data_IF_811223544624
#
_entry.id   IF_811223544624
#
_cell.length_a   1.000
_cell.length_b   1.000
_cell.length_c   1.000
_cell.angle_alpha   90.00
_cell.angle_beta   90.00
_cell.angle_gamma   90.00
#
_symmetry.space_group_name_H-M   'P 1'
#
loop_
_entity.id
_entity.type
_entity.pdbx_description
1 polymer ?
#
# COMPACT_ATOMS: atom_id res chain seq x y z
N UNK A 1 33.13 -13.96 -3.82
CA UNK A 1 33.94 -15.21 -4.92
C UNK A 1 34.77 -14.71 -5.13
N UNK A 2 35.69 -15.74 -5.57
CA UNK A 2 36.90 -15.84 -5.64
C UNK A 2 37.07 -15.74 -7.79
N UNK A 3 37.61 -15.05 -8.39
CA UNK A 3 38.23 -14.92 -9.67
C UNK A 3 39.41 -15.61 -10.48
N UNK A 4 39.35 -16.94 -10.53
CA UNK A 4 40.74 -17.52 -11.42
C UNK A 4 41.55 -16.80 -12.41
N UNK A 5 42.47 -16.74 -11.79
CA UNK A 5 43.93 -16.17 -12.59
C UNK A 5 43.97 -17.12 -14.01
N UNK A 6 43.73 -18.28 -13.86
CA UNK A 6 44.26 -19.37 -14.52
C UNK A 6 43.32 -19.27 -15.95
N UNK A 7 43.88 -19.70 -17.32
CA UNK A 7 43.09 -19.66 -18.53
C UNK A 7 43.09 -21.11 -18.61
N UNK A 8 41.96 -21.39 -19.49
CA UNK A 8 41.55 -23.18 -19.58
C UNK A 8 41.99 -23.12 -21.44
N UNK A 9 42.58 -24.05 -21.04
CA UNK A 9 43.16 -24.22 -22.49
C UNK A 9 42.51 -25.77 -22.66
N UNK A 10 42.64 -25.66 -24.53
CA UNK A 10 42.51 -27.03 -25.07
C UNK A 10 42.74 -28.19 -24.14
N UNK A 11 42.04 -29.46 -24.14
CA UNK A 11 42.11 -30.59 -23.10
C UNK A 11 42.50 -30.25 -21.82
N UNK A 12 42.18 -29.10 -21.43
CA UNK A 12 42.00 -28.96 -19.80
C UNK A 12 40.59 -28.40 -19.33
N UNK A 13 39.91 -28.46 -17.73
CA UNK A 13 39.20 -28.10 -17.30
C UNK A 13 39.45 -27.70 -15.74
N UNK A 14 38.84 -26.04 -15.43
CA UNK A 14 38.81 -25.66 -14.33
C UNK A 14 37.70 -25.85 -13.58
N UNK A 15 37.88 -26.42 -12.17
CA UNK A 15 36.72 -26.73 -11.25
C UNK A 15 36.25 -24.96 -11.23
N UNK A 16 34.93 -25.01 -11.22
CA UNK A 16 34.14 -23.60 -10.73
C UNK A 16 33.24 -23.97 -10.34
N UNK A 17 32.48 -23.03 -9.53
CA UNK A 17 31.39 -22.97 -8.27
C UNK A 17 30.30 -22.14 -8.78
N UNK A 18 28.68 -22.14 -8.79
CA UNK A 18 27.81 -21.75 -9.02
C UNK A 18 28.01 -20.02 -8.48
N UNK A 19 27.57 -19.22 -9.71
CA UNK A 19 28.22 -17.77 -9.94
C UNK A 19 29.14 -17.63 -9.34
N UNK A 20 30.16 -18.38 -9.81
CA UNK A 20 31.95 -17.45 -10.42
C UNK A 20 32.12 -17.04 -11.45
N UNK A 21 32.81 -16.29 -11.60
CA UNK A 21 33.10 -15.89 -13.28
C UNK A 21 33.63 -16.87 -13.86
N UNK A 22 33.27 -16.99 -15.47
CA UNK A 22 33.84 -17.72 -16.20
C UNK A 22 35.57 -17.65 -16.58
N UNK A 23 36.26 -18.79 -16.18
CA UNK A 23 37.64 -18.61 -16.38
C UNK A 23 37.87 -18.29 -18.08
N UNK A 24 39.23 -17.42 -18.44
CA UNK A 24 39.82 -16.87 -19.95
C UNK A 24 39.60 -18.51 -20.60
N UNK A 25 39.21 -18.21 -21.78
CA UNK A 25 39.16 -19.69 -22.68
C UNK A 25 38.02 -20.86 -22.13
N UNK A 26 37.59 -20.47 -21.25
CA UNK A 26 36.45 -21.70 -21.06
C UNK A 26 35.37 -21.18 -22.10
N UNK A 27 34.51 -21.90 -22.56
CA UNK A 27 33.31 -21.73 -23.54
C UNK A 27 32.04 -22.14 -23.23
N UNK A 28 31.92 -23.13 -21.98
CA UNK A 28 30.78 -24.25 -21.75
C UNK A 28 31.28 -24.24 -20.37
N UNK A 29 30.09 -25.15 -19.31
CA UNK A 29 30.50 -25.39 -18.06
C UNK A 29 29.15 -26.67 -17.88
N UNK A 30 30.22 -27.62 -17.44
CA UNK A 30 29.48 -28.96 -17.33
C UNK A 30 28.94 -29.10 -15.53
N UNK A 31 28.06 -29.64 -15.71
CA UNK A 31 27.34 -29.99 -14.02
C UNK A 31 28.52 -31.08 -13.56
N UNK A 32 28.74 -30.58 -12.66
CA UNK A 32 29.85 -32.06 -11.87
C UNK A 32 29.27 -33.64 -11.96
N UNK A 33 27.25 -33.80 -12.18
CA UNK A 33 26.88 -34.84 -11.69
C UNK A 33 26.91 -35.45 -13.14
N UNK A 34 27.41 -34.76 -14.58
CA UNK A 34 27.50 -35.71 -15.69
C UNK A 34 29.41 -35.55 -15.76
N UNK A 35 29.82 -35.44 -14.83
CA UNK A 35 31.73 -35.49 -14.55
C UNK A 35 31.56 -37.39 -13.62
N UNK A 36 32.84 -37.98 -14.03
CA UNK A 36 33.16 -39.30 -12.92
C UNK A 36 33.79 -38.08 -11.47
N UNK A 37 33.62 -37.01 -11.19
CA UNK A 37 33.63 -36.89 -9.95
C UNK A 37 32.73 -37.35 -8.26
N UNK A 38 32.23 -37.53 -8.35
CA UNK A 38 31.22 -38.42 -7.87
C UNK A 38 31.91 -39.48 -7.43
N UNK A 39 31.90 -40.57 -8.78
CA UNK A 39 32.67 -41.85 -8.52
C UNK A 39 34.08 -41.19 -7.73
N UNK A 40 34.90 -40.60 -8.15
CA UNK A 40 36.44 -40.24 -7.66
C UNK A 40 36.59 -39.76 -6.52
N UNK A 41 35.55 -38.99 -5.85
CA UNK A 41 35.35 -39.02 -4.47
C UNK A 41 34.98 -40.05 -3.21
N UNK A 42 33.93 -41.15 -4.16
CA UNK A 42 33.65 -42.38 -3.02
C UNK A 42 35.34 -43.35 -3.09
N UNK A 43 36.46 -43.63 -4.02
CA UNK A 43 37.32 -44.22 -4.26
C UNK A 43 38.28 -43.57 -3.81
N UNK A 44 38.11 -42.29 -3.02
CA UNK A 44 39.57 -41.58 -2.41
C UNK A 44 40.89 -41.90 -3.18
N UNK A 45 40.40 -41.79 -4.80
CA UNK A 45 41.03 -40.94 -5.64
C UNK A 45 41.11 -39.92 -6.58
N UNK A 46 42.54 -39.46 -5.84
CA UNK A 46 42.56 -37.75 -5.92
C UNK A 46 43.46 -37.91 -7.22
N UNK A 47 43.00 -37.29 -8.35
CA UNK A 47 43.98 -36.99 -9.97
C UNK A 47 43.18 -35.71 -10.11
N UNK A 48 44.45 -35.06 -11.32
CA UNK A 48 44.09 -33.85 -11.76
C UNK A 48 43.47 -33.99 -13.03
N UNK A 49 42.78 -35.05 -13.27
CA UNK A 49 41.90 -35.20 -14.65
C UNK A 49 40.73 -35.75 -13.91
N UNK A 50 39.62 -35.35 -15.30
CA UNK A 50 38.45 -35.68 -14.80
C UNK A 50 37.71 -35.97 -15.96
N UNK A 51 36.63 -37.32 -15.78
CA UNK A 51 35.79 -37.74 -17.03
C UNK A 51 34.71 -36.54 -17.45
N UNK A 52 34.18 -36.56 -18.50
CA UNK A 52 33.23 -36.01 -18.66
C UNK A 52 32.02 -37.11 -19.47
N UNK A 53 30.65 -36.85 -18.97
CA UNK A 53 30.00 -38.11 -19.45
C UNK A 53 29.46 -38.07 -20.80
N UNK A 54 29.01 -36.53 -21.17
CA UNK A 54 28.24 -36.21 -22.27
C UNK A 54 29.09 -34.68 -22.97
N UNK A 55 28.39 -35.02 -24.27
CA UNK A 55 29.12 -33.54 -25.03
C UNK A 55 28.15 -32.20 -24.51
N UNK A 56 28.91 -31.38 -24.32
CA UNK A 56 28.12 -30.06 -24.41
C UNK A 56 28.44 -29.06 -25.15
N UNK A 57 27.51 -28.44 -25.54
CA UNK A 57 27.22 -27.37 -26.39
C UNK A 57 28.00 -26.16 -25.87
N UNK A 58 28.47 -25.22 -27.10
CA UNK A 58 29.08 -24.07 -26.99
C UNK A 58 28.11 -22.90 -25.63
N UNK A 59 28.02 -22.17 -24.64
CA UNK A 59 27.60 -21.53 -24.03
C UNK A 59 26.66 -22.24 -23.00
N UNK A 60 27.40 -23.68 -23.09
CA UNK A 60 25.99 -24.15 -22.01
C UNK A 60 26.24 -23.89 -20.65
N UNK A 61 25.54 -23.52 -19.56
CA UNK A 61 25.15 -23.27 -18.22
C UNK A 61 26.02 -21.87 -18.22
N UNK A 62 26.20 -21.21 -18.93
CA UNK A 62 27.35 -19.44 -18.74
C UNK A 62 25.93 -18.64 -18.50
N UNK A 63 26.26 -17.75 -18.04
CA UNK A 63 25.10 -16.54 -17.66
C UNK A 63 26.27 -15.34 -18.22
N UNK A 64 25.59 -15.01 -19.08
CA UNK A 64 26.01 -13.30 -19.78
C UNK A 64 26.12 -12.40 -18.95
N UNK A 65 26.68 -11.57 -18.88
CA UNK A 65 26.86 -10.13 -18.33
C UNK A 65 25.62 -9.22 -18.63
N UNK A 66 24.50 -9.05 -17.74
CA UNK A 66 23.54 -8.14 -18.31
C UNK A 66 22.17 -9.17 -18.56
N UNK A 67 22.19 -10.39 -19.04
CA UNK A 67 21.24 -11.40 -19.44
C UNK A 67 19.92 -11.14 -18.58
N UNK A 68 19.81 -11.41 -16.96
CA UNK A 68 18.54 -10.74 -16.47
C UNK A 68 18.40 -9.19 -16.65
N UNK A 69 19.40 -8.60 -16.54
CA UNK A 69 19.13 -6.78 -16.29
C UNK A 69 20.30 -5.90 -17.13
N UNK A 70 20.00 -5.21 -17.89
CA UNK A 70 21.44 -4.68 -18.45
C UNK A 70 21.54 -3.34 -17.65
N UNK A 71 22.87 -2.84 -18.55
CA UNK A 71 23.20 -1.49 -17.51
C UNK A 71 22.41 -0.65 -17.99
N UNK A 72 21.63 0.52 -16.96
CA UNK A 72 20.96 1.31 -17.77
C UNK A 72 19.26 1.13 -18.19
N UNK A 73 19.05 -0.25 -18.32
CA UNK A 73 17.66 -0.61 -18.41
C UNK A 73 16.74 -0.02 -17.28
N UNK A 74 15.23 0.36 -17.34
CA UNK A 74 14.41 0.62 -16.35
C UNK A 74 14.00 -0.69 -15.52
N UNK A 75 14.27 -0.64 -14.26
CA UNK A 75 13.47 -2.18 -13.53
C UNK A 75 12.72 -2.00 -13.20
N UNK A 76 12.08 -0.49 -12.47
CA UNK A 76 11.09 -0.66 -11.57
C UNK A 76 10.42 0.96 -12.27
N UNK A 77 8.78 0.61 -13.08
CA UNK A 77 8.11 2.04 -13.25
C UNK A 77 7.84 2.79 -11.88
N UNK A 78 7.85 4.28 -12.02
CA UNK A 78 7.07 5.35 -11.07
C UNK A 78 5.73 4.36 -10.69
N UNK A 79 5.39 4.88 -9.61
CA UNK A 79 3.77 4.03 -9.40
C UNK A 79 3.92 2.96 -8.80
N UNK A 80 4.68 1.80 -9.43
CA UNK A 80 5.37 0.33 -8.89
C UNK A 80 4.91 0.32 -7.22
N UNK A 81 3.91 -0.53 -6.32
CA UNK A 81 4.13 -0.61 -5.10
C UNK A 81 5.31 -1.84 -5.03
N UNK A 82 6.24 -1.37 -4.05
CA UNK A 82 7.19 -2.38 -3.27
C UNK A 82 6.69 -3.67 -2.64
N UNK A 83 6.81 -4.62 -3.00
CA UNK A 83 6.62 -5.86 -3.03
C UNK A 83 7.76 -6.77 -2.36
N UNK A 84 7.59 -7.84 -2.04
CA UNK A 84 9.03 -8.36 -1.81
C UNK A 84 10.12 -8.33 -2.55
N UNK A 85 9.32 -8.91 -4.03
CA UNK A 85 10.43 -9.36 -5.19
C UNK A 85 11.32 -7.92 -5.68
N UNK A 86 10.55 -6.73 -5.66
CA UNK A 86 11.31 -5.68 -6.05
C UNK A 86 12.39 -5.06 -5.47
N UNK A 87 11.92 -5.00 -3.49
CA UNK A 87 13.08 -5.10 -2.92
C UNK A 87 14.21 -5.77 -2.92
N UNK A 88 14.06 -7.16 -3.26
CA UNK A 88 15.30 -8.13 -3.65
C UNK A 88 15.61 -7.66 -4.93
N UNK A 89 14.95 -7.27 -6.24
CA UNK A 89 16.11 -6.50 -7.01
C UNK A 89 16.69 -5.12 -6.51
N UNK A 90 16.01 -4.10 -5.85
CA UNK A 90 16.65 -3.01 -5.32
C UNK A 90 17.99 -3.31 -4.86
N UNK A 91 17.99 -4.23 -4.14
CA UNK A 91 18.71 -5.27 -3.31
C UNK A 91 20.13 -5.38 -3.89
N UNK A 92 19.97 -6.45 -5.13
CA UNK A 92 20.70 -6.75 -6.00
C UNK A 92 21.25 -5.63 -6.99
N UNK A 93 20.90 -5.25 -6.99
CA UNK A 93 21.32 -4.05 -7.78
C UNK A 93 21.93 -2.75 -6.74
N UNK A 94 22.15 -3.22 -5.24
CA UNK A 94 23.42 -2.16 -4.46
C UNK A 94 22.49 -0.99 -3.92
N UNK A 95 21.02 -0.70 -4.36
CA UNK A 95 20.23 0.40 -3.53
C UNK A 95 19.70 0.11 -2.18
N UNK A 96 20.69 0.13 -1.42
CA UNK A 96 20.22 0.92 -0.77
C UNK A 96 19.19 2.31 -0.01
N UNK A 97 18.92 2.95 -0.68
CA UNK A 97 17.71 3.90 -0.65
C UNK A 97 17.12 4.14 -1.71
N UNK A 98 15.96 4.31 -1.68
CA UNK A 98 15.34 5.08 -3.18
C UNK A 98 13.68 6.17 -2.39
N UNK A 99 13.66 6.53 -3.77
CA UNK A 99 12.86 7.93 -3.43
C UNK A 99 11.58 7.14 -3.26
N UNK A 100 10.47 7.24 -2.50
CA UNK A 100 9.18 6.77 -2.23
C UNK A 100 8.17 7.70 -2.43
N UNK A 101 6.83 7.78 -2.68
CA UNK A 101 5.91 8.66 -2.28
C UNK A 101 5.44 8.29 -0.66
N UNK A 102 5.54 9.79 0.56
CA UNK A 102 5.39 9.12 1.71
C UNK A 102 3.59 9.07 1.89
N UNK A 103 3.35 8.35 2.76
CA UNK A 103 2.56 7.69 3.35
C UNK A 103 1.24 9.74 3.53
N UNK A 104 0.03 9.47 3.10
CA UNK A 104 -0.61 10.77 3.67
C UNK A 104 -1.16 11.05 5.15
N UNK A 105 -0.63 11.74 5.99
CA UNK A 105 -1.14 12.19 6.99
C UNK A 105 -3.04 11.92 7.28
N UNK A 106 -3.98 11.38 7.37
CA UNK A 106 -5.45 11.84 7.61
C UNK A 106 -5.71 12.29 8.77
N UNK A 107 -6.13 13.45 9.21
CA UNK A 107 -6.78 14.23 10.46
C UNK A 107 -8.59 13.20 10.74
N UNK A 108 -8.63 13.06 11.90
CA UNK A 108 -10.03 12.03 11.99
C UNK A 108 -10.95 12.88 13.50
N UNK A 109 -11.54 13.69 12.69
CA UNK A 109 -12.81 15.00 14.24
C UNK A 109 -14.08 13.93 14.03
N UNK A 110 -13.99 13.59 15.28
CA UNK A 110 -15.31 13.01 15.67
C UNK A 110 -16.39 14.61 16.59
N UNK A 111 -17.64 14.64 15.77
CA UNK A 111 -18.55 15.56 16.16
C UNK A 111 -19.85 14.93 16.58
N UNK A 112 -20.60 15.58 17.51
CA UNK A 112 -21.68 15.07 18.32
C UNK A 112 -21.65 15.76 19.79
N UNK A 113 -22.47 16.23 20.31
CA UNK A 113 -22.62 16.48 21.77
C UNK A 113 -23.01 14.86 22.62
N UNK A 114 -23.27 14.15 22.06
CA UNK A 114 -23.94 12.23 22.74
C UNK A 114 -22.77 12.10 22.71
N UNK A 115 -21.49 12.08 21.99
CA UNK A 115 -19.92 11.60 22.04
C UNK A 115 -19.23 11.91 23.17
N UNK A 116 -18.68 10.77 23.63
CA UNK A 116 -17.86 10.77 24.82
C UNK A 116 -16.67 10.02 24.56
N UNK A 117 -15.55 10.47 25.22
CA UNK A 117 -13.93 9.47 25.07
C UNK A 117 -14.44 8.23 25.86
N UNK A 118 -13.68 7.21 25.15
CA UNK A 118 -13.58 5.86 25.61
C UNK A 118 -12.91 5.88 26.97
N UNK A 119 -12.13 6.89 27.51
CA UNK A 119 -11.82 7.09 29.29
C UNK A 119 -12.88 7.58 30.25
N UNK A 120 -13.85 8.33 29.96
CA UNK A 120 -15.20 8.49 30.48
C UNK A 120 -15.95 7.79 30.83
N UNK A 121 -16.60 8.24 32.01
CA UNK A 121 -17.61 7.21 32.67
C UNK A 121 -18.73 7.31 31.87
N UNK A 122 -19.69 6.58 31.30
CA UNK A 122 -20.58 6.35 30.44
C UNK A 122 -22.10 7.37 31.09
N UNK A 123 -22.40 8.51 30.44
CA UNK A 123 -23.60 9.19 30.77
C UNK A 123 -25.02 8.79 30.40
N UNK A 124 -25.75 8.91 31.04
CA UNK A 124 -27.15 8.74 30.05
C UNK A 124 -26.98 9.65 29.26
N UNK A 125 -27.70 9.33 28.00
CA UNK A 125 -27.96 9.77 27.07
C UNK A 125 -27.01 10.29 26.06
N UNK A 126 -25.50 9.61 26.14
CA UNK A 126 -24.32 9.70 26.10
C UNK A 126 -24.05 8.27 25.19
N UNK A 127 -22.87 8.41 23.98
CA UNK A 127 -22.38 7.18 23.25
C UNK A 127 -20.67 7.26 23.31
N UNK A 128 -20.37 6.33 23.64
CA UNK A 128 -18.74 6.03 22.88
C UNK A 128 -18.30 5.88 21.48
N UNK A 129 -17.37 7.06 21.48
CA UNK A 129 -16.32 7.11 20.27
C UNK A 129 -15.70 6.10 19.59
N UNK A 130 -16.94 5.25 19.12
CA UNK A 130 -16.43 4.18 18.23
C UNK A 130 -15.96 4.13 16.74
N UNK A 131 -16.19 5.49 16.18
CA UNK A 131 -16.22 5.88 14.53
C UNK A 131 -14.54 5.98 14.90
N UNK A 132 -14.31 6.70 15.54
CA UNK A 132 -12.77 7.43 15.47
C UNK A 132 -11.68 6.31 15.47
N UNK A 133 -11.37 5.32 16.23
CA UNK A 133 -11.31 4.16 16.44
C UNK A 133 -11.16 3.50 14.89
N UNK A 134 -12.04 2.85 14.50
CA UNK A 134 -12.93 2.25 13.19
C UNK A 134 -11.97 2.97 12.46
N UNK A 135 -12.33 4.33 12.11
CA UNK A 135 -11.62 5.19 10.95
C UNK A 135 -10.11 5.29 11.26
N UNK A 136 -9.47 5.64 12.05
CA UNK A 136 -7.74 5.48 12.69
C UNK A 136 -7.45 4.04 12.01
N UNK A 137 -7.94 2.43 12.07
CA UNK A 137 -7.63 1.44 11.72
C UNK A 137 -8.10 1.53 10.12
N UNK A 138 -8.81 1.56 9.68
CA UNK A 138 -9.17 2.03 8.15
C UNK A 138 -8.28 2.77 7.58
N UNK A 139 -7.68 3.61 8.23
CA UNK A 139 -6.85 5.12 6.93
C UNK A 139 -5.41 4.07 7.50
N UNK A 140 -4.87 3.30 8.57
CA UNK A 140 -3.95 2.60 8.68
C UNK A 140 -3.42 1.42 7.66
N UNK A 141 -4.95 0.68 7.68
CA UNK A 141 -5.00 -0.56 6.32
C UNK A 141 -4.99 0.00 5.10
N UNK A 142 -5.53 1.40 5.05
CA UNK A 142 -5.51 1.77 3.57
C UNK A 142 -3.94 2.51 3.02
N UNK A 143 -2.94 2.35 4.03
CA UNK A 143 -1.48 3.01 3.91
C UNK A 143 -1.21 4.27 4.22
N UNK A 144 -2.23 4.96 5.11
CA UNK A 144 -2.24 6.18 5.79
C UNK A 144 -1.81 6.14 6.57
N UNK A 145 -1.51 7.50 7.36
CA UNK A 145 -0.86 7.67 8.89
C UNK A 145 -2.52 8.72 9.73
N UNK A 146 -3.14 7.71 10.42
CA UNK A 146 -4.59 8.66 11.11
C UNK A 146 -3.99 9.60 12.40
N UNK A 147 -5.00 10.82 12.28
CA UNK A 147 -4.10 11.53 13.25
C UNK A 147 -5.74 11.77 13.96
N UNK A 148 -5.73 11.33 14.83
CA UNK A 148 -7.02 11.59 16.39
C UNK A 148 -7.14 12.83 16.62
N UNK A 149 -7.81 13.93 16.18
CA UNK A 149 -7.94 15.53 16.72
C UNK A 149 -9.34 15.39 17.60
N UNK A 150 -9.63 14.21 18.00
CA UNK A 150 -10.63 14.39 19.30
C UNK A 150 -12.32 14.24 19.03
N UNK A 151 -12.87 15.38 19.70
CA UNK A 151 -14.53 15.13 19.54
C UNK A 151 -14.45 16.35 19.70
N UNK A 152 -15.05 17.23 18.70
CA UNK A 152 -16.04 18.52 18.55
C UNK A 152 -17.33 18.48 19.05
N UNK A 153 -17.76 19.82 20.05
CA UNK A 153 -19.31 20.27 20.34
C UNK A 153 -20.03 20.23 18.95
N UNK A 154 -20.96 20.29 18.95
CA UNK A 154 -22.07 20.21 18.00
C UNK A 154 -22.39 21.77 17.49
N UNK A 155 -21.25 22.82 17.55
CA UNK A 155 -21.33 24.52 17.30
C UNK A 155 -20.35 25.14 16.25
N UNK A 156 -20.52 25.62 15.51
CA UNK A 156 -19.85 26.34 14.73
C UNK A 156 -18.83 26.71 14.88
N UNK A 157 -18.47 27.35 15.94
CA UNK A 157 -17.15 28.27 16.71
C UNK A 157 -15.75 27.01 17.23
N UNK A 158 -16.39 26.00 18.03
CA UNK A 158 -15.91 24.96 18.57
C UNK A 158 -15.22 23.75 17.10
N UNK A 159 -16.27 23.87 15.96
CA UNK A 159 -16.01 23.28 15.04
C UNK A 159 -15.13 23.73 14.23
N UNK A 160 -15.03 24.61 13.91
CA UNK A 160 -14.20 25.67 13.23
C UNK A 160 -13.06 25.10 13.77
N UNK A 161 -12.45 25.73 15.12
CA UNK A 161 -11.71 25.37 15.69
C UNK A 161 -10.80 24.36 16.31
N UNK A 162 -11.71 23.00 16.16
CA UNK A 162 -11.44 21.82 15.69
C UNK A 162 -10.95 21.08 14.20
N UNK A 163 -11.67 21.64 13.49
CA UNK A 163 -10.75 21.67 11.95
C UNK A 163 -9.90 21.94 11.76
N UNK A 164 -9.30 23.40 12.35
CA UNK A 164 -8.17 24.06 12.21
C UNK A 164 -6.94 23.19 12.65
N UNK A 165 -7.21 22.36 13.61
CA UNK A 165 -6.31 21.46 14.00
C UNK A 165 -5.85 20.22 13.16
N UNK A 166 -7.07 19.89 12.14
CA UNK A 166 -6.40 19.16 10.86
C UNK A 166 -5.90 20.02 10.00
N UNK A 167 -5.26 21.36 9.65
CA UNK A 167 -4.61 21.78 8.58
C UNK A 167 -3.43 21.17 8.11
N UNK A 168 -2.77 20.78 9.23
CA UNK A 168 -1.33 20.27 9.26
C UNK A 168 -1.54 18.49 8.61
N UNK A 169 -2.83 18.46 8.34
CA UNK A 169 -2.76 16.84 7.36
C UNK A 169 -3.35 17.09 6.22
N UNK A 170 -3.11 15.82 5.41
CA UNK A 170 -3.19 15.92 3.91
C UNK A 170 -4.62 15.95 3.36
N UNK A 171 -5.86 15.05 4.20
CA UNK A 171 -6.99 15.06 4.09
C UNK A 171 -7.36 15.36 5.56
N UNK A 172 -8.97 15.74 5.50
CA UNK A 172 -10.01 15.77 7.11
C UNK A 172 -10.67 14.66 6.95
N UNK A 173 -11.01 13.83 7.68
CA UNK A 173 -12.11 12.90 7.80
C UNK A 173 -13.11 13.25 9.10
N UNK A 174 -14.32 14.40 9.09
CA UNK A 174 -15.65 14.23 10.35
C UNK A 174 -16.28 12.97 10.32
N UNK A 175 -16.60 12.23 11.56
CA UNK A 175 -17.70 11.49 11.61
C UNK A 175 -18.66 11.94 12.70
N UNK A 176 -19.84 11.97 11.83
CA UNK A 176 -21.38 12.50 12.92
C UNK A 176 -21.05 14.28 12.53
N UNK A 177 -22.41 14.83 12.90
CA UNK A 177 -22.86 15.91 12.49
C UNK A 177 -23.28 16.04 10.85
N UNK A 178 -22.83 15.12 9.96
CA UNK A 178 -23.53 14.97 8.54
C UNK A 178 -24.93 14.45 8.81
N UNK A 179 -25.98 14.79 8.80
CA UNK A 179 -27.22 14.77 8.68
C UNK A 179 -28.23 15.62 7.99
N UNK A 180 -29.51 15.24 7.39
CA UNK A 180 -30.47 16.37 6.63
C UNK A 180 -31.56 16.60 7.76
N UNK A 181 -30.88 17.30 9.04
CA UNK A 181 -31.41 17.76 10.17
C UNK A 181 -30.91 19.11 10.05
N UNK A 182 -31.82 20.03 10.83
CA UNK A 182 -31.73 21.33 10.68
C UNK A 182 -30.09 22.11 11.30
N UNK A 183 -29.35 20.87 12.42
CA UNK A 183 -28.46 21.03 12.63
C UNK A 183 -26.97 20.91 12.24
N UNK A 184 -27.02 20.88 11.06
CA UNK A 184 -25.25 20.39 9.99
C UNK A 184 -24.47 21.79 9.94
N UNK A 185 -24.05 21.34 11.36
CA UNK A 185 -22.91 22.09 11.82
C UNK A 185 -21.93 22.24 10.71
N UNK A 186 -21.59 21.09 10.44
CA UNK A 186 -20.39 20.86 9.71
C UNK A 186 -20.58 21.57 8.02
N UNK A 187 -21.92 21.24 7.95
CA UNK A 187 -22.00 21.97 6.53
C UNK A 187 -21.83 23.66 6.33
N UNK A 188 -22.10 23.80 7.45
CA UNK A 188 -22.14 25.47 7.89
C UNK A 188 -20.96 25.62 7.97
N UNK A 189 -20.21 25.63 8.80
CA UNK A 189 -18.65 25.89 8.97
C UNK A 189 -17.61 25.23 7.35
N UNK A 190 -18.22 24.29 6.51
CA UNK A 190 -17.72 23.87 5.23
C UNK A 190 -18.23 24.76 4.26
N UNK A 191 -19.21 25.62 4.21
CA UNK A 191 -19.59 26.56 3.44
C UNK A 191 -19.00 27.99 3.90
N UNK A 192 -19.09 28.42 4.81
CA UNK A 192 -17.74 29.39 5.41
C UNK A 192 -16.61 29.33 4.95
N UNK A 193 -15.96 28.21 5.23
CA UNK A 193 -14.45 28.53 5.32
C UNK A 193 -13.86 27.42 4.32
N UNK A 194 -14.89 26.79 3.30
CA UNK A 194 -14.44 26.01 2.58
C UNK A 194 -15.37 26.29 0.74
N UNK A 195 -15.56 25.01 0.18
CA UNK A 195 -15.77 24.39 -0.68
C UNK A 195 -16.71 23.24 -0.79
N UNK A 196 -17.91 23.28 -0.75
CA UNK A 196 -19.44 22.02 -0.95
C UNK A 196 -19.16 21.98 -1.98
N UNK A 197 -19.23 20.16 -2.54
CA UNK A 197 -18.92 19.49 -3.88
C UNK A 197 -20.24 18.78 -3.83
N UNK A 198 -20.43 17.90 -2.73
CA UNK A 198 -21.99 17.09 -2.85
C UNK A 198 -22.02 16.71 -0.86
N UNK A 199 -23.63 16.27 -1.08
CA UNK A 199 -23.96 16.16 0.28
C UNK A 199 -24.49 14.62 0.20
N UNK A 200 -24.61 14.10 -0.84
CA UNK A 200 -26.12 12.64 -0.67
C UNK A 200 -24.91 11.98 -2.25
N UNK A 201 -25.15 10.66 -1.09
CA UNK A 201 -24.97 10.12 -2.67
C UNK A 201 -26.41 8.65 -2.55
N UNK A 202 -26.65 8.14 -3.79
CA UNK A 202 -27.39 7.15 -3.88
C UNK A 202 -27.16 5.92 -3.54
N UNK A 203 -26.87 5.39 -2.32
CA UNK A 203 -26.73 4.34 -1.64
C UNK A 203 -27.06 3.70 -0.23
N UNK A 204 -26.77 2.78 0.06
CA UNK A 204 -27.58 2.14 1.35
C UNK A 204 -25.96 0.65 2.05
N UNK A 205 -25.61 1.09 2.69
CA UNK A 205 -26.06 2.19 4.01
C UNK A 205 -24.93 3.32 3.59
N UNK A 206 -24.98 4.71 4.22
CA UNK A 206 -24.40 5.72 4.21
C UNK A 206 -24.56 6.61 3.04
N UNK A 207 -26.20 6.82 2.82
CA UNK A 207 -26.79 8.15 1.95
C UNK A 207 -26.00 9.52 2.11
N UNK A 208 -26.11 9.85 3.66
CA UNK A 208 -25.40 11.30 3.94
C UNK A 208 -24.14 11.12 3.75
N UNK A 209 -23.37 11.89 2.78
CA UNK A 209 -22.04 12.10 2.44
C UNK A 209 -21.39 13.70 2.59
N UNK A 210 -20.63 13.80 3.15
CA UNK A 210 -20.42 15.40 2.79
C UNK A 210 -18.61 15.48 2.00
N UNK A 211 -18.91 16.25 0.90
CA UNK A 211 -17.09 16.21 0.21
C UNK A 211 -17.09 17.34 0.19
N UNK A 212 -15.96 17.96 0.12
CA UNK A 212 -15.75 19.37 -0.09
C UNK A 212 -13.74 19.89 0.13
N UNK A 213 -13.76 21.09 0.14
CA UNK A 213 -12.25 21.09 0.34
C UNK A 213 -12.28 22.77 1.27
N UNK A 214 -11.53 22.86 2.98
CA UNK A 214 -11.38 23.59 3.48
C UNK A 214 -10.22 24.97 2.69
N UNK A 215 -10.61 26.13 2.83
CA UNK A 215 -9.07 26.97 2.22
C UNK A 215 -8.29 26.80 3.58
N UNK A 216 -6.83 26.88 2.86
CA UNK A 216 -5.08 26.90 3.76
C UNK A 216 -4.90 28.29 2.91
N UNK A 217 -4.47 29.30 3.41
CA UNK A 217 -3.72 30.45 3.49
C UNK A 217 -2.36 29.64 3.08
N UNK A 218 -2.22 29.99 1.74
CA UNK A 218 -0.99 29.67 0.90
C UNK A 218 -0.60 28.23 0.71
N UNK A 219 -1.51 27.54 1.08
CA UNK A 219 -1.39 26.24 0.88
C UNK A 219 -2.40 25.79 -0.37
N UNK A 220 -2.41 24.57 -0.37
CA UNK A 220 -3.30 24.03 -1.32
C UNK A 220 -4.56 23.60 -0.34
N UNK A 221 -5.06 23.30 -0.70
CA UNK A 221 -7.11 23.01 -0.18
C UNK A 221 -6.74 21.86 0.64
N UNK A 222 -7.56 22.08 1.69
CA UNK A 222 -7.40 20.44 2.25
C UNK A 222 -8.95 19.89 2.18
N UNK A 223 -8.64 18.48 1.36
CA UNK A 223 -9.93 17.94 1.28
C UNK A 223 -10.26 17.32 2.60
N UNK A 224 -11.73 17.79 2.60
CA UNK A 224 -12.75 17.00 3.56
C UNK A 224 -13.37 15.79 3.22
N UNK A 225 -13.75 14.92 4.21
CA UNK A 225 -14.94 13.98 4.01
C UNK A 225 -15.58 13.74 5.18
N UNK A 226 -16.45 14.02 5.29
CA UNK A 226 -17.83 14.46 6.13
C UNK A 226 -18.47 12.69 6.31
N UNK A 227 -18.63 12.08 6.98
CA UNK A 227 -18.95 10.64 6.99
C UNK A 227 -20.43 10.48 8.26
N UNK A 228 -21.46 9.31 7.86
CA UNK A 228 -22.17 9.54 8.69
C UNK A 228 -22.06 9.19 10.33
N UNK A 229 -22.77 9.79 11.10
CA UNK A 229 -22.10 9.36 12.62
C UNK A 229 -22.85 8.25 12.90
N UNK A 230 -23.65 6.92 12.05
CA UNK A 230 -24.19 5.55 12.19
C UNK A 230 -22.48 4.38 11.99
N UNK A 231 -22.34 4.04 12.95
CA UNK A 231 -20.92 3.38 12.51
C UNK A 231 -20.78 2.76 11.09
N UNK A 232 -22.07 1.59 11.13
CA UNK A 232 -21.77 0.77 9.96
C UNK A 232 -21.70 1.57 8.78
N UNK A 233 -22.24 2.46 8.27
CA UNK A 233 -22.53 3.54 7.35
C UNK A 233 -21.69 4.15 7.50
N UNK A 234 -20.91 4.73 8.30
CA UNK A 234 -19.46 5.26 8.47
C UNK A 234 -17.87 4.90 8.09
N UNK A 235 -18.22 3.32 8.00
CA UNK A 235 -16.93 2.55 7.59
C UNK A 235 -17.59 2.15 6.03
N UNK A 236 -18.69 1.85 5.73
CA UNK A 236 -18.64 1.74 4.13
C UNK A 236 -18.39 2.51 3.25
N UNK A 237 -19.07 3.90 3.99
CA UNK A 237 -18.65 5.23 3.60
C UNK A 237 -16.65 5.47 2.99
N UNK A 238 -16.41 5.07 4.10
CA UNK A 238 -15.00 5.41 4.05
C UNK A 238 -14.28 4.38 3.22
N UNK A 239 -14.69 2.76 2.97
CA UNK A 239 -14.68 1.94 1.85
C UNK A 239 -14.21 2.28 0.62
N UNK A 240 -15.52 3.41 0.86
CA UNK A 240 -16.01 3.22 -0.99
C UNK A 240 -15.22 4.87 -1.01
N UNK A 241 -15.24 5.48 -0.63
CA UNK A 241 -14.51 6.95 -1.05
C UNK A 241 -13.50 7.86 -0.15
N UNK A 242 -12.91 7.24 1.19
CA UNK A 242 -11.82 7.79 1.69
C UNK A 242 -10.54 6.81 1.13
N UNK A 243 -10.93 5.36 1.41
CA UNK A 243 -9.95 4.60 0.84
C UNK A 243 -9.21 5.16 -0.37
N UNK A 244 -9.97 5.07 -1.61
CA UNK A 244 -9.64 5.07 -2.89
C UNK A 244 -8.74 7.16 -2.91
N UNK A 245 -9.50 7.80 -2.15
CA UNK A 245 -8.74 9.35 -2.07
C UNK A 245 -7.12 8.88 -1.49
N UNK A 246 -6.97 8.54 -0.49
CA UNK A 246 -5.64 7.85 0.40
C UNK A 246 -4.79 6.94 -0.82
N UNK A 247 -5.69 5.96 -1.87
CA UNK A 247 -4.30 5.36 -2.60
C UNK A 247 -4.34 6.48 -4.04
N UNK A 248 -4.74 7.60 -4.26
CA UNK A 248 -4.59 8.46 -5.05
C UNK A 248 -3.78 9.38 -4.54
N UNK A 249 -3.62 9.67 -3.48
CA UNK A 249 -2.69 10.16 -2.94
C UNK A 249 -1.38 9.76 -2.41
N UNK A 250 -1.25 8.70 -2.54
CA UNK A 250 -0.13 7.57 -2.50
C UNK A 250 0.50 7.01 -4.04
N UNK A 251 -0.21 7.91 -5.06
CA UNK A 251 0.05 7.78 -6.31
C UNK A 251 -0.14 6.20 -6.75
N UNK A 252 -0.60 5.44 -6.44
CA UNK A 252 -1.62 4.14 -6.29
C UNK A 252 -2.89 4.38 -7.63
N UNK A 253 -3.18 3.65 -8.59
CA UNK A 253 -4.02 3.36 -9.45
C UNK A 253 -5.10 3.05 -8.56
N UNK A 254 -6.25 4.17 -8.89
CA UNK A 254 -7.48 3.94 -8.10
C UNK A 254 -8.32 2.90 -8.36
N UNK A 255 -7.99 1.53 -8.15
CA UNK A 255 -8.39 0.07 -8.22
C UNK A 255 -9.58 0.03 -7.22
N UNK A 256 -11.22 -0.12 -7.64
CA UNK A 256 -12.23 -1.05 -6.72
C UNK A 256 -11.40 -1.91 -5.96
N UNK A 257 -12.37 -2.98 -4.85
CA UNK A 257 -11.61 -3.67 -4.52
C UNK A 257 -12.15 -4.95 -5.36
N UNK A 258 -11.73 -5.91 -5.76
CA UNK A 258 -11.73 -7.04 -6.75
C UNK A 258 -13.53 -7.66 -6.47
N UNK A 259 -14.26 -7.12 -7.33
CA UNK A 259 -15.59 -7.69 -7.25
C UNK A 259 -15.50 -9.27 -7.64
N UNK A 260 -16.71 -10.50 -7.17
CA UNK A 260 -16.42 -11.73 -7.33
C UNK A 260 -18.09 -11.78 -7.99
N UNK A 261 -18.58 -12.62 -8.86
CA UNK A 261 -19.93 -13.03 -8.82
C UNK A 261 -20.19 -14.45 -7.80
N UNK A 262 -20.70 -14.25 -7.28
CA UNK A 262 -21.67 -15.69 -6.21
C UNK A 262 -22.97 -15.90 -6.28
N UNK A 263 -23.37 -17.00 -5.85
CA UNK A 263 -24.75 -17.01 -5.71
C UNK A 263 -25.12 -16.97 -4.25
N UNK A 264 -26.14 -16.41 -4.30
CA UNK A 264 -26.78 -15.75 -2.63
C UNK A 264 -27.36 -17.05 -2.27
N UNK A 265 -27.03 -17.61 -0.86
CA UNK A 265 -27.80 -19.11 -0.29
C UNK A 265 -29.14 -18.62 0.44
N UNK A 266 -28.85 -16.86 0.74
CA UNK A 266 -30.52 -16.23 1.54
C UNK A 266 -30.96 -15.17 0.80
N UNK A 267 -32.14 -15.02 0.80
CA UNK A 267 -32.63 -14.24 0.17
C UNK A 267 -32.25 -13.36 0.41
N UNK A 268 -31.68 -11.89 -0.19
CA UNK A 268 -31.64 -10.51 0.56
C UNK A 268 -32.97 -9.94 -0.35
N UNK A 269 -33.41 -9.15 0.76
CA UNK A 269 -34.32 -8.10 0.16
C UNK A 269 -34.18 -6.28 0.41
N UNK A 270 -33.90 -6.08 -0.86
CA UNK A 270 -34.30 -4.91 -0.84
C UNK A 270 -35.48 -3.83 -1.50
N UNK A 271 -35.49 -3.13 -0.38
CA UNK A 271 -37.01 -2.50 -0.01
C UNK A 271 -36.92 -1.06 -0.78
N UNK A 272 -36.06 -0.47 -1.00
CA UNK A 272 -35.78 1.04 -1.25
C UNK A 272 -35.31 1.56 -2.27
N UNK A 273 -35.06 0.36 -3.48
CA UNK A 273 -34.66 0.79 -4.70
C UNK A 273 -32.90 1.23 -4.88
N UNK A 274 -31.96 1.43 -3.86
CA UNK A 274 -31.01 1.97 -4.19
C UNK A 274 -29.74 0.73 -3.96
N UNK A 275 -28.98 1.20 -4.72
CA UNK A 275 -27.69 -0.02 -4.42
C UNK A 275 -27.17 -0.60 -2.63
N UNK A 276 -27.47 -1.89 -2.89
CA UNK A 276 -26.57 -2.50 -1.40
C UNK A 276 -25.65 -2.83 -1.92
#
# INVERSE_FOLDING_TARGET
>A
GQISNIQAKPGTAIRIMTGAPIPPGADAVVPFELTDETERKRSSSFGQQIGIYCPVAAEANIRRRGEDIAKGELVIHRGRILQPAEIGVLASLGRNRVKVVRKPLIGILATGDEVLDITQPLQPGKIYNSNSYSLACQVTYSGGIPKLLGIAPDNAKDLSLAIKKGFECDMLITSGGVSLGDYDVVKQVLEAEGDVSFWTVCMKPGKPIAFGTFKRDGMLALPHLGLPGNPVSSMITFEIFARPAIHKMMGMPCSSRRYVVAVIEDTIKNRDGRRI
#
